data_IF_900909978519
#
_entry.id   IF_900909978519
#
_cell.length_a   1.000
_cell.length_b   1.000
_cell.length_c   1.000
_cell.angle_alpha   90.00
_cell.angle_beta   90.00
_cell.angle_gamma   90.00
#
_symmetry.space_group_name_H-M   'P 1'
#
loop_
_entity.id
_entity.type
_entity.pdbx_description
1 polymer ?
#
# COMPACT_ATOMS: atom_id res chain seq x y z
N UNK A 1 29.55 32.33 23.77
CA UNK A 1 29.93 32.56 22.27
C UNK A 1 31.69 31.48 22.83
N UNK A 2 31.04 30.21 22.13
CA UNK A 2 32.80 30.30 21.39
C UNK A 2 32.64 30.13 20.22
N UNK A 3 33.90 30.33 18.92
CA UNK A 3 33.72 30.80 17.64
C UNK A 3 33.94 29.29 17.35
N UNK A 4 33.23 29.29 15.87
CA UNK A 4 33.42 28.41 14.75
C UNK A 4 34.41 28.54 13.89
N UNK A 5 35.17 27.26 13.54
CA UNK A 5 36.26 27.19 12.54
C UNK A 5 35.74 27.26 11.20
N UNK A 6 36.39 27.98 10.05
CA UNK A 6 35.81 27.80 8.81
C UNK A 6 36.46 26.59 8.06
N UNK A 7 36.00 26.79 6.65
CA UNK A 7 36.46 25.31 5.84
C UNK A 7 37.68 25.60 5.14
N UNK A 8 38.54 25.03 5.17
CA UNK A 8 39.79 24.78 4.27
C UNK A 8 39.45 24.40 2.75
N UNK A 9 39.75 24.87 1.83
CA UNK A 9 40.23 24.55 1.09
C UNK A 9 41.31 23.15 0.19
N UNK A 10 40.69 22.35 -0.92
CA UNK A 10 41.94 21.29 -0.71
C UNK A 10 40.94 20.72 -2.02
N UNK A 11 41.67 21.56 -3.44
CA UNK A 11 42.29 20.87 -4.26
C UNK A 11 41.82 20.04 -5.33
N UNK A 12 41.55 19.98 -6.50
CA UNK A 12 41.04 19.02 -7.37
C UNK A 12 42.50 18.08 -8.10
N UNK A 13 42.38 16.73 -8.19
CA UNK A 13 42.90 16.12 -9.65
C UNK A 13 42.34 14.48 -9.69
N UNK A 14 42.49 13.54 -10.56
CA UNK A 14 42.55 14.05 -11.79
C UNK A 14 41.84 12.34 -12.89
N UNK A 15 41.45 12.96 -13.66
CA UNK A 15 40.77 11.83 -15.05
C UNK A 15 41.79 11.06 -14.65
N UNK A 16 41.22 9.54 -14.90
CA UNK A 16 42.11 8.26 -15.84
C UNK A 16 40.97 7.91 -16.77
N UNK A 17 41.14 7.97 -18.11
CA UNK A 17 40.38 6.80 -18.67
C UNK A 17 40.96 5.85 -19.19
N UNK A 18 40.10 4.83 -19.23
CA UNK A 18 40.09 3.05 -19.57
C UNK A 18 39.67 2.57 -20.09
N UNK A 19 40.30 2.61 -21.60
CA UNK A 19 39.73 1.82 -23.06
C UNK A 19 39.47 0.47 -22.53
N UNK A 20 38.16 -0.16 -23.15
CA UNK A 20 37.44 -1.42 -22.81
C UNK A 20 38.89 -2.52 -23.87
N UNK A 21 38.40 -3.96 -23.78
CA UNK A 21 38.24 -4.16 -24.99
C UNK A 21 36.80 -4.94 -25.43
N UNK A 22 36.94 -4.94 -26.59
CA UNK A 22 35.81 -5.63 -27.47
C UNK A 22 36.29 -7.13 -27.76
N UNK A 23 35.10 -8.14 -27.61
CA UNK A 23 35.52 -9.59 -28.22
C UNK A 23 33.96 -10.04 -28.51
N UNK A 24 33.99 -9.77 -29.86
CA UNK A 24 33.51 -10.82 -30.93
C UNK A 24 33.96 -12.13 -31.14
N UNK A 25 32.84 -12.63 -31.29
CA UNK A 25 32.95 -14.49 -31.61
C UNK A 25 31.86 -14.69 -32.16
N UNK A 26 31.75 -14.93 -33.39
CA UNK A 26 30.52 -15.79 -34.31
C UNK A 26 30.41 -16.79 -34.12
N UNK A 27 28.75 -17.17 -34.69
CA UNK A 27 28.32 -18.16 -35.54
C UNK A 27 28.82 -19.04 -35.92
N UNK A 28 27.98 -20.38 -35.89
CA UNK A 28 27.84 -21.34 -37.06
C UNK A 28 26.64 -22.68 -36.11
N UNK A 29 25.84 -22.59 -36.54
CA UNK A 29 24.80 -23.21 -37.78
C UNK A 29 25.15 -24.54 -37.43
N UNK A 30 23.62 -25.46 -37.76
CA UNK A 30 23.27 -26.40 -38.74
C UNK A 30 23.87 -28.18 -38.20
N UNK A 31 22.39 -28.72 -38.10
CA UNK A 31 21.60 -28.86 -39.65
C UNK A 31 20.87 -30.91 -38.93
N UNK A 32 19.40 -31.08 -39.38
CA UNK A 32 19.19 -32.40 -39.98
C UNK A 32 19.01 -33.59 -38.42
N UNK A 33 18.47 -33.95 -38.17
CA UNK A 33 17.39 -35.25 -39.27
C UNK A 33 16.47 -35.39 -39.06
N UNK A 34 15.70 -35.49 -39.96
CA UNK A 34 14.07 -36.31 -39.78
C UNK A 34 14.12 -37.61 -39.76
N UNK A 35 13.24 -38.54 -39.39
CA UNK A 35 12.62 -40.02 -39.84
C UNK A 35 12.04 -40.72 -39.45
N UNK A 36 10.70 -40.76 -40.23
CA UNK A 36 9.76 -41.71 -40.00
C UNK A 36 9.23 -42.74 -38.95
N UNK A 37 7.97 -43.06 -38.83
CA UNK A 37 6.86 -43.46 -39.38
C UNK A 37 6.32 -44.36 -38.68
N UNK A 38 4.96 -44.52 -39.00
CA UNK A 38 3.74 -44.99 -37.86
C UNK A 38 3.73 -46.58 -37.41
N UNK A 39 3.23 -47.14 -36.77
CA UNK A 39 2.72 -48.03 -36.25
C UNK A 39 1.15 -48.10 -35.51
N UNK A 40 0.33 -48.72 -36.03
CA UNK A 40 -1.10 -48.55 -35.56
C UNK A 40 -0.92 -50.05 -34.54
N UNK A 41 -1.88 -50.21 -33.79
CA UNK A 41 -2.20 -50.69 -32.15
C UNK A 41 -3.52 -50.01 -32.17
N UNK A 42 -4.20 -51.21 -32.19
CA UNK A 42 -5.58 -51.61 -32.13
C UNK A 42 -6.15 -51.42 -30.91
N UNK A 43 -7.42 -51.07 -30.92
CA UNK A 43 -8.72 -50.52 -30.00
C UNK A 43 -8.56 -51.63 -28.79
N UNK A 44 -8.42 -51.35 -27.55
CA UNK A 44 -9.29 -51.89 -26.41
C UNK A 44 -9.90 -50.90 -25.48
N UNK A 45 -11.06 -51.44 -25.76
CA UNK A 45 -12.32 -50.52 -24.99
C UNK A 45 -12.08 -51.33 -23.78
N UNK A 46 -11.64 -50.16 -22.59
CA UNK A 46 -11.96 -50.54 -21.53
C UNK A 46 -12.85 -49.55 -21.09
N UNK A 47 -13.75 -50.45 -20.37
CA UNK A 47 -15.21 -49.76 -19.80
C UNK A 47 -14.81 -48.99 -19.03
N UNK A 48 -15.61 -47.72 -18.94
CA UNK A 48 -16.06 -46.36 -18.07
C UNK A 48 -16.41 -46.52 -16.60
N UNK A 49 -15.50 -46.88 -15.16
CA UNK A 49 -16.33 -46.53 -14.35
C UNK A 49 -16.09 -45.24 -14.41
N UNK A 50 -17.58 -44.76 -14.27
CA UNK A 50 -18.44 -43.55 -13.71
C UNK A 50 -17.94 -43.18 -11.84
N UNK A 51 -17.22 -42.37 -11.23
CA UNK A 51 -17.36 -42.19 -9.99
C UNK A 51 -18.58 -41.61 -10.01
N UNK A 52 -19.46 -42.21 -8.81
CA UNK A 52 -20.63 -41.09 -8.28
C UNK A 52 -20.45 -39.88 -8.80
N UNK A 53 -21.38 -38.81 -9.19
CA UNK A 53 -21.06 -37.78 -8.90
C UNK A 53 -21.77 -37.34 -7.74
N UNK A 54 -20.94 -36.58 -7.03
CA UNK A 54 -21.60 -35.68 -5.93
C UNK A 54 -22.47 -34.65 -6.88
N UNK A 55 -23.55 -33.89 -5.88
CA UNK A 55 -24.23 -32.60 -6.37
C UNK A 55 -23.35 -31.43 -7.15
N UNK A 56 -23.67 -31.24 -8.23
CA UNK A 56 -22.97 -30.21 -9.08
C UNK A 56 -22.77 -28.78 -8.15
N UNK A 57 -22.01 -28.09 -8.02
CA UNK A 57 -21.44 -27.16 -6.71
C UNK A 57 -22.73 -25.81 -7.28
N UNK A 58 -23.15 -25.65 -6.46
CA UNK A 58 -24.80 -24.48 -6.38
C UNK A 58 -24.10 -23.69 -6.92
N UNK A 59 -24.88 -23.35 -7.56
CA UNK A 59 -24.52 -21.79 -8.37
C UNK A 59 -25.41 -21.29 -7.62
N UNK A 60 -24.40 -19.90 -6.64
CA UNK A 60 -24.41 -19.13 -5.39
C UNK A 60 -23.91 -19.06 -4.57
N UNK A 61 -23.12 -19.56 -4.32
CA UNK A 61 -22.30 -18.77 -3.37
C UNK A 61 -21.62 -17.31 -3.93
N UNK A 62 -22.37 -16.55 -3.44
CA UNK A 62 -21.63 -15.10 -3.40
C UNK A 62 -20.04 -15.34 -3.39
N UNK A 63 -19.18 -15.35 -4.48
CA UNK A 63 -17.79 -15.00 -4.31
C UNK A 63 -17.34 -13.98 -3.82
N UNK A 64 -17.20 -13.74 -2.44
CA UNK A 64 -16.25 -12.41 -2.00
C UNK A 64 -15.00 -12.58 -2.15
N UNK A 65 -14.76 -11.46 -3.59
CA UNK A 65 -13.60 -11.31 -3.96
C UNK A 65 -12.93 -9.73 -3.51
N UNK A 66 -12.11 -10.06 -3.41
CA UNK A 66 -10.75 -8.68 -3.11
C UNK A 66 -11.29 -7.74 -4.33
N UNK A 67 -11.24 -6.71 -4.25
CA UNK A 67 -10.98 -5.46 -5.56
C UNK A 67 -9.99 -5.06 -4.98
N UNK A 68 -8.93 -4.71 -6.08
CA UNK A 68 -7.73 -3.99 -5.69
C UNK A 68 -7.60 -3.02 -7.13
N UNK A 69 -6.64 -1.98 -6.24
CA UNK A 69 -5.87 -1.23 -7.45
C UNK A 69 -5.22 -1.96 -8.45
N UNK A 70 -5.06 -1.28 -9.38
CA UNK A 70 -3.42 -1.81 -10.57
C UNK A 70 -2.22 -1.03 -10.50
N UNK A 71 -1.02 -1.67 -10.64
CA UNK A 71 -0.18 -0.84 -11.32
C UNK A 71 0.09 -0.23 -12.77
N UNK A 72 -0.64 -2.11 -13.94
CA UNK A 72 -0.70 -1.67 -14.88
C UNK A 72 -2.78 -2.01 -15.20
N UNK A 73 -2.98 -1.94 -16.42
CA UNK A 73 -4.21 -2.18 -16.28
C UNK A 73 -4.00 -3.98 -16.40
N UNK A 74 -5.16 -4.18 -15.80
CA UNK A 74 -5.19 -5.89 -15.65
C UNK A 74 -4.48 -6.52 -14.30
N UNK A 75 -3.51 -6.09 -14.06
CA UNK A 75 -1.68 -6.66 -13.18
C UNK A 75 -2.36 -5.59 -11.51
N UNK A 76 -3.17 -6.40 -10.36
CA UNK A 76 -3.18 -6.00 -9.34
C UNK A 76 -1.80 -5.51 -8.76
N UNK A 77 -2.25 -4.56 -7.92
CA UNK A 77 -1.52 -3.87 -7.17
C UNK A 77 -0.45 -4.34 -5.87
N UNK A 78 0.25 -6.03 -6.10
CA UNK A 78 0.25 -6.38 -4.90
C UNK A 78 1.86 -6.53 -5.14
N UNK A 79 2.77 -5.94 -4.33
CA UNK A 79 4.64 -5.48 -4.49
C UNK A 79 4.94 -5.94 -3.12
N UNK A 80 6.18 -6.32 -3.26
CA UNK A 80 7.24 -5.86 -2.14
C UNK A 80 8.18 -4.64 -2.31
N UNK A 81 8.13 -4.25 -0.90
CA UNK A 81 8.88 -2.85 -1.30
C UNK A 81 9.43 -2.51 0.64
N UNK A 82 9.80 -1.53 1.11
CA UNK A 82 9.81 -0.90 2.01
C UNK A 82 8.76 -0.33 2.75
N UNK A 83 8.06 -0.16 4.05
CA UNK A 83 7.33 0.54 4.46
C UNK A 83 7.89 1.94 4.37
N UNK A 84 7.52 2.89 3.64
CA UNK A 84 7.62 4.33 3.46
C UNK A 84 7.11 5.14 4.89
N UNK A 85 6.69 4.84 5.61
CA UNK A 85 5.86 5.75 6.16
C UNK A 85 5.36 5.32 7.62
N UNK A 86 5.06 6.09 8.54
CA UNK A 86 4.53 5.26 10.08
C UNK A 86 5.14 4.77 11.17
N UNK A 87 4.72 4.02 11.72
CA UNK A 87 5.90 3.43 13.04
C UNK A 87 6.60 2.29 12.63
N UNK A 88 6.57 1.57 10.86
CA UNK A 88 6.79 0.69 10.52
C UNK A 88 8.11 0.77 9.44
N UNK A 89 8.33 2.10 9.03
CA UNK A 89 9.04 2.93 8.35
C UNK A 89 10.41 2.29 8.23
N UNK A 90 11.05 1.78 7.16
CA UNK A 90 11.80 0.76 6.56
C UNK A 90 12.10 -0.52 6.94
N UNK A 91 10.72 -1.34 7.04
CA UNK A 91 10.46 -2.22 7.17
C UNK A 91 10.50 -3.21 5.97
N UNK A 92 11.05 -4.15 5.40
CA UNK A 92 10.62 -4.52 4.04
C UNK A 92 9.09 -5.35 4.56
N UNK A 93 8.43 -4.78 3.67
CA UNK A 93 6.57 -5.14 3.66
C UNK A 93 6.35 -6.01 2.24
N UNK A 94 5.40 -6.68 2.19
CA UNK A 94 4.43 -6.83 1.19
C UNK A 94 3.15 -6.19 0.90
N UNK A 95 2.85 -5.39 -0.18
CA UNK A 95 1.52 -4.20 -0.12
C UNK A 95 0.62 -4.73 -0.97
N UNK A 96 -0.24 -4.66 -0.60
CA UNK A 96 -1.87 -4.88 -1.51
C UNK A 96 -2.60 -4.25 -1.11
N UNK A 97 -2.68 -3.20 -2.14
CA UNK A 97 -3.72 -1.96 -2.29
C UNK A 97 -5.00 -1.89 -3.03
N UNK A 98 -5.98 -2.10 -1.91
CA UNK A 98 -7.34 -2.06 -2.37
C UNK A 98 -7.98 -1.41 -2.95
N UNK A 99 -8.50 -1.04 -3.69
CA UNK A 99 -9.47 -0.30 -4.33
C UNK A 99 -10.76 0.07 -4.13
N UNK A 100 -11.52 1.46 -4.25
CA UNK A 100 -12.50 2.04 -3.35
C UNK A 100 -12.32 2.88 -2.13
N UNK A 101 -12.82 4.14 -2.06
CA UNK A 101 -12.45 4.45 -0.85
C UNK A 101 -14.25 5.38 -0.16
N UNK A 102 -14.48 5.42 0.61
CA UNK A 102 -15.78 6.21 1.51
C UNK A 102 -15.76 7.56 1.44
N UNK A 103 -14.27 8.02 1.76
CA UNK A 103 -13.59 9.62 1.69
C UNK A 103 -12.94 9.90 -0.14
N UNK A 104 -13.17 11.16 -0.38
CA UNK A 104 -12.27 11.95 -1.14
C UNK A 104 -11.66 13.02 -0.86
N UNK A 105 -10.75 12.86 -0.10
CA UNK A 105 -9.51 13.73 0.00
C UNK A 105 -8.91 14.61 -1.66
N UNK A 106 -9.46 15.70 -1.45
CA UNK A 106 -8.46 16.72 -2.37
C UNK A 106 -7.26 16.25 -2.75
N UNK A 107 -6.55 16.36 -1.55
CA UNK A 107 -4.56 15.97 -2.37
C UNK A 107 -4.15 14.71 -2.00
N UNK A 108 -5.63 13.58 -2.35
CA UNK A 108 -5.06 11.62 -2.47
C UNK A 108 -4.29 11.86 -3.54
N UNK A 109 -3.53 11.16 -2.91
CA UNK A 109 -1.88 10.44 -3.81
C UNK A 109 -2.76 9.24 -4.53
N UNK A 110 -3.28 8.31 -4.51
CA UNK A 110 -3.76 7.28 -4.58
C UNK A 110 -5.47 7.46 -5.37
N UNK A 111 -5.51 8.61 -5.87
CA UNK A 111 -6.78 9.19 -6.47
C UNK A 111 -7.42 7.81 -7.62
N UNK A 112 -6.81 7.07 -8.41
CA UNK A 112 -7.00 6.16 -9.16
C UNK A 112 -7.57 4.97 -8.02
N UNK A 113 -7.68 4.95 -7.11
CA UNK A 113 -8.37 3.56 -6.27
C UNK A 113 -9.66 3.97 -5.83
N UNK A 114 -10.54 5.40 -6.11
CA UNK A 114 -11.80 5.72 -5.98
C UNK A 114 -12.24 6.98 -7.06
N UNK A 115 -11.84 7.51 -7.46
CA UNK A 115 -11.90 8.65 -8.53
C UNK A 115 -11.64 8.33 -9.65
N UNK A 116 -12.88 7.50 -10.37
CA UNK A 116 -13.39 6.94 -11.35
C UNK A 116 -13.81 7.55 -12.21
N UNK A 117 -13.92 7.95 -13.54
CA UNK A 117 -15.20 8.25 -14.97
C UNK A 117 -16.56 8.25 -14.11
N UNK A 118 -17.27 9.67 -14.14
CA UNK A 118 -18.60 10.09 -13.76
C UNK A 118 -18.10 10.27 -11.78
N UNK A 119 -17.05 10.47 -11.33
CA UNK A 119 -16.93 10.91 -10.36
C UNK A 119 -16.50 12.70 -10.07
N UNK A 120 -17.22 13.13 -9.80
CA UNK A 120 -17.61 14.63 -9.24
C UNK A 120 -16.93 15.08 -8.14
N UNK A 121 -16.31 14.45 -6.95
CA UNK A 121 -16.15 14.92 -5.91
C UNK A 121 -14.86 15.83 -6.31
N UNK A 122 -14.44 16.65 -5.55
CA UNK A 122 -13.09 17.60 -6.21
C UNK A 122 -11.71 17.09 -5.90
N UNK A 123 -10.49 17.01 -7.03
CA UNK A 123 -9.41 16.49 -6.47
C UNK A 123 -8.50 17.45 -7.09
N UNK A 124 -7.44 17.94 -6.62
CA UNK A 124 -6.76 19.02 -7.11
C UNK A 124 -5.87 18.76 -8.32
N UNK A 125 -5.75 17.42 -8.63
CA UNK A 125 -5.53 17.46 -10.43
C UNK A 125 -6.49 17.10 -11.25
N UNK A 126 -8.17 17.53 -10.59
CA UNK A 126 -8.67 17.15 -11.61
C UNK A 126 -9.01 16.10 -12.35
N UNK A 127 -7.71 15.09 -12.45
CA UNK A 127 -7.94 13.95 -13.29
C UNK A 127 -9.22 12.68 -12.63
N UNK A 128 -9.78 12.21 -13.74
CA UNK A 128 -10.61 11.38 -13.21
C UNK A 128 -9.80 9.72 -14.01
N UNK A 129 -10.40 8.69 -13.35
CA UNK A 129 -9.79 7.02 -14.09
C UNK A 129 -10.64 5.88 -14.75
N UNK A 130 -10.24 5.63 -15.60
CA UNK A 130 -10.73 4.42 -15.97
C UNK A 130 -11.11 3.28 -14.89
N UNK A 131 -12.28 2.86 -14.91
CA UNK A 131 -12.50 1.77 -13.75
C UNK A 131 -11.78 0.60 -14.35
N UNK A 132 -11.63 0.29 -15.35
CA UNK A 132 -11.39 -0.78 -16.08
C UNK A 132 -9.93 -1.03 -16.00
N UNK A 133 -8.97 0.12 -16.30
CA UNK A 133 -7.92 0.53 -16.31
C UNK A 133 -7.20 0.23 -14.44
N UNK A 134 -8.09 0.31 -14.12
CA UNK A 134 -7.61 1.35 -13.05
C UNK A 134 -7.78 0.06 -11.47
N UNK A 135 -8.80 -0.88 -11.64
CA UNK A 135 -9.14 -2.06 -10.82
C UNK A 135 -9.56 -3.45 -11.25
N UNK A 136 -9.27 -4.27 -10.58
CA UNK A 136 -9.21 -5.96 -10.90
C UNK A 136 -9.77 -6.36 -9.92
N UNK A 137 -9.88 -7.55 -9.68
CA UNK A 137 -11.40 -8.34 -8.80
C UNK A 137 -10.73 -9.59 -8.79
N UNK A 138 -9.78 -9.99 -7.63
CA UNK A 138 -9.26 -11.68 -7.56
C UNK A 138 -9.90 -12.22 -6.23
N UNK A 139 -9.93 -13.31 -5.97
CA UNK A 139 -10.13 -14.72 -5.06
C UNK A 139 -9.36 -14.12 -4.34
N UNK A 140 -9.92 -14.07 -3.10
CA UNK A 140 -8.85 -13.69 -1.63
C UNK A 140 -7.80 -15.09 -1.79
N UNK A 141 -7.85 -15.83 -1.86
CA UNK A 141 -6.85 -17.17 -1.70
C UNK A 141 -6.02 -17.11 -2.98
N UNK A 142 -5.81 -16.35 -3.93
CA UNK A 142 -5.12 -16.25 -5.35
C UNK A 142 -4.50 -14.66 -4.80
N UNK A 143 -4.70 -14.26 -4.05
CA UNK A 143 -3.78 -13.06 -3.07
C UNK A 143 -3.28 -13.26 -2.32
N UNK A 144 -3.81 -14.16 -1.74
CA UNK A 144 -2.60 -14.96 -0.41
C UNK A 144 -1.44 -15.81 -0.82
N UNK A 145 -1.84 -16.12 -1.81
CA UNK A 145 -1.01 -16.95 -2.66
C UNK A 145 0.32 -16.21 -3.43
N UNK A 146 -0.16 -15.40 -4.25
CA UNK A 146 1.27 -14.07 -4.35
C UNK A 146 1.23 -13.28 -3.13
N UNK A 147 1.36 -12.86 -2.46
CA UNK A 147 1.64 -12.31 -1.34
C UNK A 147 2.75 -13.29 -0.46
N UNK A 148 2.18 -14.52 -0.01
CA UNK A 148 3.54 -15.63 0.11
C UNK A 148 4.25 -15.68 -0.89
N UNK A 149 4.63 -15.33 -2.35
CA UNK A 149 5.14 -15.90 -3.32
C UNK A 149 6.83 -14.73 -2.86
N UNK A 150 6.18 -13.69 -2.47
CA UNK A 150 7.38 -12.84 -2.09
C UNK A 150 8.55 -13.16 -0.97
N UNK A 151 7.92 -14.02 0.10
CA UNK A 151 9.06 -14.63 1.09
C UNK A 151 8.89 -13.59 2.25
N UNK A 152 8.66 -12.65 2.31
CA UNK A 152 8.42 -11.42 3.23
C UNK A 152 7.10 -11.92 4.43
N UNK A 153 7.86 -11.42 5.78
CA UNK A 153 6.70 -12.29 7.04
C UNK A 153 6.09 -10.87 7.03
N UNK A 154 5.66 -9.76 6.62
CA UNK A 154 5.02 -8.41 6.98
C UNK A 154 4.08 -8.03 5.89
N UNK A 155 2.90 -7.97 5.98
CA UNK A 155 1.82 -7.58 5.00
C UNK A 155 1.59 -6.28 5.52
N UNK A 156 1.16 -5.26 4.75
CA UNK A 156 0.27 -3.91 4.55
C UNK A 156 -0.50 -3.79 3.70
N UNK A 157 -1.81 -4.25 4.34
CA UNK A 157 -3.06 -4.15 3.33
C UNK A 157 -3.56 -2.23 3.38
N UNK A 158 -3.26 -2.18 2.13
CA UNK A 158 -3.30 -0.77 2.42
C UNK A 158 -4.08 -0.03 0.70
N UNK A 159 -4.82 1.12 0.36
CA UNK A 159 -5.69 1.47 -0.77
C UNK A 159 -6.24 2.40 -0.70
N UNK A 160 -7.34 2.72 -1.17
CA UNK A 160 -8.32 3.41 -0.84
C UNK A 160 -9.10 3.33 0.97
N UNK A 161 -9.71 2.88 1.16
CA UNK A 161 -10.32 2.21 2.81
C UNK A 161 -10.08 0.50 2.63
N UNK A 162 -9.08 -0.06 2.91
CA UNK A 162 -9.23 -1.40 3.30
C UNK A 162 -10.19 -2.35 3.83
N UNK A 163 -10.70 -1.17 4.54
CA UNK A 163 -11.76 -1.61 5.87
C UNK A 163 -13.03 -1.66 5.35
N UNK A 164 -13.75 -1.27 4.26
CA UNK A 164 -14.50 -1.54 3.31
C UNK A 164 -14.95 -2.95 2.96
N UNK A 165 -13.49 -3.52 2.61
CA UNK A 165 -13.54 -5.10 2.08
C UNK A 165 -13.73 -6.14 3.45
N UNK A 166 -13.52 -5.55 4.25
CA UNK A 166 -13.55 -6.83 5.63
C UNK A 166 -13.90 -8.36 5.61
N UNK A 167 -14.75 -8.56 5.12
CA UNK A 167 -15.26 -9.96 4.79
C UNK A 167 -14.07 -10.92 3.62
N UNK A 168 -13.76 -10.01 2.90
CA UNK A 168 -13.05 -10.84 1.86
C UNK A 168 -11.28 -10.88 2.40
N UNK A 169 -11.00 -10.11 3.26
CA UNK A 169 -9.64 -10.00 3.91
C UNK A 169 -9.79 -10.69 4.99
N UNK A 170 -10.65 -10.81 5.66
CA UNK A 170 -10.38 -12.05 6.70
C UNK A 170 -10.44 -13.50 5.81
N UNK A 171 -11.07 -13.37 5.05
CA UNK A 171 -10.69 -14.80 3.83
C UNK A 171 -9.03 -14.95 3.75
N UNK A 172 -9.11 -14.11 3.12
CA UNK A 172 -7.31 -13.96 2.56
C UNK A 172 -6.55 -14.00 3.71
N UNK A 173 -6.55 -13.12 4.82
CA UNK A 173 -5.96 -13.97 6.05
C UNK A 173 -5.66 -15.23 6.52
N UNK A 174 -7.01 -15.68 6.30
CA UNK A 174 -7.00 -17.12 6.50
C UNK A 174 -6.27 -17.60 5.76
N UNK A 175 -6.72 -17.42 4.45
CA UNK A 175 -5.72 -18.43 3.17
C UNK A 175 -4.74 -18.38 3.44
N UNK A 176 -3.96 -16.71 4.15
CA UNK A 176 -2.39 -16.55 4.28
C UNK A 176 -1.42 -17.48 5.15
N UNK A 177 -1.90 -17.80 6.39
CA UNK A 177 -1.90 -18.74 7.08
C UNK A 177 -0.83 -17.70 8.39
N UNK A 178 -0.28 -18.29 9.36
CA UNK A 178 0.49 -18.14 10.45
C UNK A 178 1.66 -17.41 9.79
N UNK A 179 2.51 -16.53 10.48
CA UNK A 179 3.87 -15.98 10.45
C UNK A 179 3.84 -14.65 10.12
N UNK A 180 2.55 -14.04 9.41
CA UNK A 180 2.92 -12.65 8.53
C UNK A 180 2.65 -11.86 10.33
N UNK A 181 3.19 -10.74 10.28
CA UNK A 181 2.68 -9.54 11.04
C UNK A 181 1.68 -8.86 9.86
N UNK A 182 0.36 -8.62 10.54
CA UNK A 182 -0.65 -8.08 9.22
C UNK A 182 -0.62 -6.50 9.67
N UNK A 183 -0.29 -5.43 8.91
CA UNK A 183 -0.67 -3.88 9.16
C UNK A 183 -1.68 -3.42 8.29
N UNK A 184 -2.44 -2.73 9.00
CA UNK A 184 -3.50 -1.89 8.15
C UNK A 184 -3.64 -0.22 8.14
N UNK A 185 -3.71 -0.01 6.83
CA UNK A 185 -3.34 1.58 6.79
C UNK A 185 -5.03 1.76 6.51
N UNK A 186 -5.53 2.48 7.87
CA UNK A 186 -6.93 3.12 7.01
C UNK A 186 -7.33 4.92 7.68
N UNK A 187 -7.69 5.01 6.92
CA UNK A 187 -8.84 6.39 7.43
C UNK A 187 -9.57 6.34 9.02
N UNK A 188 -9.69 5.46 9.29
CA UNK A 188 -10.39 5.55 10.52
C UNK A 188 -11.73 5.67 11.08
N UNK A 189 -12.35 5.92 9.83
CA UNK A 189 -13.88 6.38 9.73
C UNK A 189 -15.06 5.24 9.85
N UNK A 190 -13.73 3.73 9.21
CA UNK A 190 -14.66 2.39 9.20
C UNK A 190 -14.22 1.42 10.48
N UNK A 191 -15.06 0.74 11.47
CA UNK A 191 -14.46 0.32 12.01
C UNK A 191 -14.10 -0.92 11.67
N UNK A 192 -13.32 -2.36 12.11
CA UNK A 192 -13.15 -3.66 11.80
C UNK A 192 -13.89 -4.17 12.14
N UNK A 193 -14.67 -5.54 11.66
CA UNK A 193 -15.17 -6.27 12.41
C UNK A 193 -14.84 -7.42 13.15
N UNK A 194 -15.06 -8.06 14.34
CA UNK A 194 -14.68 -8.76 15.23
C UNK A 194 -13.09 -9.72 14.65
N UNK A 195 -13.90 -10.55 13.48
CA UNK A 195 -13.21 -11.87 12.38
C UNK A 195 -12.27 -11.18 11.94
N UNK A 196 -12.15 -10.04 11.36
CA UNK A 196 -10.96 -9.33 10.92
C UNK A 196 -10.16 -8.78 12.06
N UNK A 197 -10.72 -8.50 13.17
CA UNK A 197 -9.95 -6.87 13.84
C UNK A 197 -8.85 -8.01 14.97
N UNK A 198 -9.26 -9.26 14.98
CA UNK A 198 -8.58 -10.71 15.98
C UNK A 198 -7.09 -10.67 14.95
N UNK A 199 -7.07 -10.49 13.58
CA UNK A 199 -5.77 -11.14 12.90
C UNK A 199 -4.91 -9.93 12.81
N UNK A 200 -5.14 -9.15 12.99
CA UNK A 200 -4.43 -7.20 12.97
C UNK A 200 -3.65 -7.41 13.85
N UNK A 201 -2.23 -7.00 13.79
CA UNK A 201 -0.90 -6.76 14.63
C UNK A 201 -0.96 -4.94 14.66
N UNK A 202 -1.55 -4.29 14.13
CA UNK A 202 -1.14 -2.65 13.93
C UNK A 202 -2.14 -1.96 12.74
N UNK A 203 -2.97 -1.04 13.20
CA UNK A 203 -3.71 -0.50 12.66
C UNK A 203 -2.39 0.81 12.54
N UNK A 204 -2.53 1.61 11.34
CA UNK A 204 -1.85 2.76 10.95
C UNK A 204 -3.28 3.96 10.69
N UNK A 205 -3.84 4.61 11.54
CA UNK A 205 -5.01 5.10 11.86
C UNK A 205 -4.73 6.30 11.33
N UNK A 206 -4.97 6.82 10.33
CA UNK A 206 -5.10 8.48 9.03
C UNK A 206 -6.26 9.19 9.04
N UNK A 207 -6.71 9.81 10.16
CA UNK A 207 -7.66 10.57 9.81
C UNK A 207 -7.24 11.54 9.36
N UNK A 208 -8.31 12.08 8.60
CA UNK A 208 -8.79 13.17 7.36
C UNK A 208 -8.93 14.18 8.10
N UNK A 209 -7.98 15.57 8.00
CA UNK A 209 -8.60 17.19 8.93
C UNK A 209 -8.99 17.72 7.64
N UNK A 210 -9.27 18.79 8.00
CA UNK A 210 -10.11 19.75 7.23
C UNK A 210 -10.13 19.98 6.07
N UNK A 211 -8.29 20.31 5.57
CA UNK A 211 -7.62 20.40 4.69
C UNK A 211 -8.01 19.24 3.61
N UNK A 212 -8.66 18.14 3.93
CA UNK A 212 -8.49 17.12 3.12
C UNK A 212 -9.93 17.34 2.43
N UNK A 213 -11.01 17.89 2.60
CA UNK A 213 -12.02 18.27 1.78
C UNK A 213 -13.70 17.87 2.29
N UNK A 214 -12.78 16.92 3.07
CA UNK A 214 -14.10 15.89 3.26
C UNK A 214 -14.97 16.56 4.69
N UNK A 215 -16.24 16.15 4.36
CA UNK A 215 -17.13 16.15 5.62
C UNK A 215 -16.27 15.93 7.12
N UNK A 216 -16.32 16.50 7.83
CA UNK A 216 -16.23 16.24 9.53
C UNK A 216 -16.73 14.95 10.13
N UNK A 217 -18.18 15.05 9.57
CA UNK A 217 -19.02 13.82 10.11
C UNK A 217 -18.46 12.80 9.66
N UNK A 218 -18.05 12.94 8.63
CA UNK A 218 -17.50 11.42 7.42
C UNK A 218 -16.04 11.25 8.25
N UNK A 219 -15.12 12.04 8.01
CA UNK A 219 -14.07 12.08 8.28
C UNK A 219 -13.47 11.73 9.24
N UNK A 220 -13.98 12.37 10.53
CA UNK A 220 -13.79 12.47 12.11
C UNK A 220 -14.81 12.15 12.81
N UNK A 221 -15.11 10.76 12.71
CA UNK A 221 -16.64 10.32 14.22
C UNK A 221 -16.15 10.01 14.99
N UNK A 222 -16.61 11.02 15.86
CA UNK A 222 -16.38 10.52 17.13
C UNK A 222 -15.91 9.14 17.99
N UNK A 223 -16.94 8.23 18.19
CA UNK A 223 -17.55 6.90 18.43
C UNK A 223 -15.60 6.51 17.80
N UNK A 224 -15.35 6.10 16.83
CA UNK A 224 -14.21 5.82 15.73
C UNK A 224 -12.85 6.36 16.48
N UNK A 225 -13.25 7.91 16.45
CA UNK A 225 -11.37 8.05 17.06
C UNK A 225 -11.39 7.66 18.62
N UNK A 226 -12.45 7.68 19.49
CA UNK A 226 -12.26 6.86 20.73
C UNK A 226 -11.97 5.65 20.51
N UNK A 227 -12.59 5.08 19.52
CA UNK A 227 -12.32 3.52 19.77
C UNK A 227 -11.01 2.62 19.19
N UNK A 228 -10.64 3.85 18.34
CA UNK A 228 -8.70 3.75 18.04
C UNK A 228 -7.83 4.48 18.80
N UNK A 229 -8.57 5.22 19.63
CA UNK A 229 -7.48 6.24 21.05
C UNK A 229 -7.49 4.95 22.28
N UNK A 230 -8.41 4.14 22.30
CA UNK A 230 -8.16 2.84 23.46
C UNK A 230 -7.66 1.41 22.84
N UNK A 231 -7.52 1.44 21.65
CA UNK A 231 -6.76 0.69 20.90
C UNK A 231 -5.22 0.44 20.84
N UNK A 232 -4.56 -0.11 21.99
CA UNK A 232 -3.17 -0.14 21.96
C UNK A 232 -2.09 -0.12 20.36
N UNK A 233 -2.62 -0.93 19.55
CA UNK A 233 -2.52 -1.66 18.48
C UNK A 233 -2.77 -0.25 17.46
N UNK A 234 -3.28 0.61 17.51
CA UNK A 234 -3.42 1.91 16.79
C UNK A 234 -2.74 3.10 16.73
N UNK A 235 -1.58 3.30 15.79
CA UNK A 235 -0.94 4.28 15.26
C UNK A 235 -1.72 5.11 15.13
N UNK A 236 -1.52 6.83 15.47
CA UNK A 236 -2.20 7.66 14.66
C UNK A 236 -1.08 8.32 13.55
N UNK A 237 -1.46 8.25 12.06
CA UNK A 237 -0.66 9.31 11.38
C UNK A 237 -1.44 10.32 10.58
N UNK A 238 -1.00 11.95 11.23
CA UNK A 238 -1.76 12.88 10.28
C UNK A 238 -0.47 13.35 9.40
N UNK A 239 -1.52 13.46 8.18
CA UNK A 239 -0.75 14.04 7.21
C UNK A 239 -0.95 15.57 7.27
N UNK A 240 0.21 16.33 7.11
CA UNK A 240 -0.09 18.06 7.55
C UNK A 240 0.96 18.73 6.05
N UNK A 241 0.10 19.34 6.10
CA UNK A 241 0.05 20.43 4.66
C UNK A 241 0.49 22.03 4.81
N UNK A 242 0.38 22.06 6.08
CA UNK A 242 0.76 23.39 6.72
C UNK A 242 0.49 23.47 8.33
N UNK A 243 0.83 24.63 9.11
CA UNK A 243 1.24 24.66 10.65
C UNK A 243 -0.68 25.23 10.61
N UNK A 244 -1.43 25.42 10.26
CA UNK A 244 -2.77 25.14 11.17
C UNK A 244 -3.30 24.17 11.38
N UNK A 245 -2.38 22.62 10.62
CA UNK A 245 -3.09 21.81 10.83
C UNK A 245 -3.00 21.04 12.26
N UNK A 246 -2.19 21.39 12.85
CA UNK A 246 -1.26 21.07 13.96
C UNK A 246 -2.25 21.21 15.20
N UNK A 247 -3.25 22.46 15.11
CA UNK A 247 -4.24 23.18 15.92
C UNK A 247 -5.46 21.93 15.59
N UNK A 248 -5.83 21.67 15.37
CA UNK A 248 -6.27 20.73 14.87
C UNK A 248 -5.91 19.39 15.15
N UNK A 249 -4.71 18.79 15.24
CA UNK A 249 -4.34 18.15 15.81
C UNK A 249 -4.08 17.60 16.94
N UNK A 250 -3.33 19.21 17.65
CA UNK A 250 -3.73 19.18 19.03
C UNK A 250 -5.21 19.12 19.74
N UNK A 251 -6.02 19.35 19.10
CA UNK A 251 -7.25 19.69 19.42
C UNK A 251 -7.50 17.87 19.29
N UNK A 252 -7.67 17.34 18.81
CA UNK A 252 -7.93 15.47 18.79
C UNK A 252 -7.01 15.02 19.59
N UNK A 253 -6.06 15.55 19.66
CA UNK A 253 -5.13 14.34 21.15
C UNK A 253 -5.68 14.53 22.10
N UNK A 254 -6.18 16.07 22.28
CA UNK A 254 -6.42 16.06 23.80
C UNK A 254 -8.15 15.82 24.41
N UNK A 255 -8.72 15.97 23.16
CA UNK A 255 -10.10 15.76 22.90
C UNK A 255 -10.14 13.90 23.64
N UNK A 256 -9.46 12.75 22.50
CA UNK A 256 -8.98 11.44 22.78
C UNK A 256 -8.29 10.96 23.58
N UNK A 257 -7.06 11.81 24.16
CA UNK A 257 -6.32 11.47 25.04
C UNK A 257 -5.66 10.74 24.22
N UNK A 258 -4.87 10.80 23.03
CA UNK A 258 -3.89 9.93 22.20
C UNK A 258 -2.41 10.25 22.63
N UNK A 259 -1.96 9.86 23.20
CA UNK A 259 -0.38 9.26 23.56
C UNK A 259 0.73 9.72 22.60
N UNK A 260 1.33 10.26 23.03
CA UNK A 260 2.45 11.28 22.04
C UNK A 260 3.41 10.28 21.29
N UNK A 261 3.23 9.57 21.71
CA UNK A 261 4.35 8.03 21.44
C UNK A 261 3.88 7.50 20.12
N UNK A 262 2.15 7.30 20.38
CA UNK A 262 1.45 7.02 19.40
C UNK A 262 0.73 7.90 17.97
N UNK A 263 1.27 9.01 17.63
CA UNK A 263 0.96 10.37 17.42
C UNK A 263 2.30 10.70 16.39
N UNK A 264 1.76 10.24 15.24
CA UNK A 264 2.75 10.80 13.87
C UNK A 264 2.08 11.56 13.03
N UNK A 265 3.20 12.85 12.61
CA UNK A 265 2.86 14.05 11.72
C UNK A 265 3.95 13.33 10.63
N UNK A 266 3.53 13.45 9.20
CA UNK A 266 3.44 13.50 8.20
C UNK A 266 3.84 14.60 7.14
N UNK A 267 4.43 15.01 6.85
CA UNK A 267 4.65 16.29 5.84
C UNK A 267 3.58 15.36 4.19
N UNK A 268 2.53 16.35 3.84
CA UNK A 268 1.62 16.35 2.87
C UNK A 268 3.01 16.58 1.40
N UNK A 269 2.65 16.26 0.80
CA UNK A 269 3.75 16.04 -0.98
C UNK A 269 3.88 14.82 -1.49
N UNK A 270 4.03 14.82 -2.79
CA UNK A 270 4.45 13.61 -3.45
C UNK A 270 5.61 13.90 -4.27
N UNK A 271 6.59 15.14 -3.95
CA UNK A 271 8.04 15.10 -4.69
C UNK A 271 8.43 15.24 -3.84
N UNK A 272 10.36 15.18 -3.35
CA UNK A 272 11.24 15.21 -2.35
C UNK A 272 11.24 16.34 -2.26
N UNK A 273 11.36 17.55 -3.26
CA UNK A 273 11.41 18.83 -2.73
C UNK A 273 10.43 19.60 -1.34
N UNK A 274 9.14 19.20 -2.16
CA UNK A 274 8.08 19.97 -1.12
C UNK A 274 7.98 19.45 0.23
N UNK A 275 8.52 17.70 0.13
CA UNK A 275 8.77 17.02 1.37
C UNK A 275 9.69 17.47 2.13
N UNK A 276 10.88 17.87 1.91
CA UNK A 276 12.14 18.26 2.29
C UNK A 276 11.73 19.64 3.22
N UNK A 277 10.80 20.39 2.36
CA UNK A 277 11.01 22.05 2.74
C UNK A 277 9.90 21.70 4.02
N UNK A 278 8.30 20.90 3.83
CA UNK A 278 7.76 20.60 4.68
C UNK A 278 8.43 20.16 6.24
N UNK A 279 9.15 19.35 5.36
CA UNK A 279 9.58 18.06 6.90
C UNK A 279 10.67 19.29 7.97
N UNK A 280 11.59 20.17 7.63
CA UNK A 280 12.28 21.03 8.23
C UNK A 280 10.95 21.48 9.22
N UNK A 281 9.88 22.45 9.07
CA UNK A 281 9.41 23.00 10.27
C UNK A 281 8.52 21.77 10.73
N UNK A 282 7.96 20.93 10.47
CA UNK A 282 7.08 19.76 10.83
C UNK A 282 8.06 19.36 12.25
N UNK A 283 9.04 18.63 11.48
CA UNK A 283 10.03 18.10 12.52
C UNK A 283 10.40 18.70 13.84
N UNK A 284 10.51 20.15 13.90
CA UNK A 284 10.51 20.77 14.69
C UNK A 284 8.96 20.66 15.61
N UNK A 285 7.97 21.27 15.20
CA UNK A 285 7.29 21.07 15.61
C UNK A 285 6.99 20.12 16.20
N UNK A 286 7.00 18.55 15.54
CA UNK A 286 6.76 17.56 16.51
C UNK A 286 7.90 17.27 17.98
N UNK A 287 9.03 17.82 17.74
CA UNK A 287 10.24 17.51 18.56
C UNK A 287 9.03 18.63 20.09
N UNK A 288 8.63 20.06 19.39
CA UNK A 288 7.82 20.79 20.46
C UNK A 288 6.55 20.42 21.23
N UNK A 289 6.34 19.72 20.56
CA UNK A 289 4.24 18.92 21.03
C UNK A 289 4.96 17.47 21.59
N UNK A 290 6.38 16.91 21.19
CA UNK A 290 6.29 15.39 21.65
C UNK A 290 5.88 14.48 21.19
N UNK A 291 5.64 14.82 20.30
CA UNK A 291 5.37 13.57 18.85
C UNK A 291 5.88 13.71 18.40
N UNK A 292 5.77 11.95 17.60
CA UNK A 292 6.46 11.41 16.52
C UNK A 292 6.62 12.34 15.03
N UNK A 293 7.44 12.07 14.59
CA UNK A 293 7.58 12.55 12.79
C UNK A 293 8.18 11.06 12.19
N UNK A 294 7.42 11.13 10.89
CA UNK A 294 8.05 10.40 10.14
C UNK A 294 7.36 10.50 8.50
N UNK A 295 8.97 10.79 7.99
CA UNK A 295 8.71 10.85 6.33
C UNK A 295 7.76 10.12 5.14
N UNK A 296 7.63 10.32 3.98
CA UNK A 296 7.17 9.38 3.06
C UNK A 296 8.49 9.04 2.50
N UNK A 297 9.28 7.66 2.99
CA UNK A 297 10.85 7.66 2.12
C UNK A 297 10.75 6.77 0.93
N UNK A 298 9.61 6.60 0.63
CA UNK A 298 9.49 5.53 -0.65
C UNK A 298 9.34 6.83 -1.85
N UNK A 299 8.68 7.87 -1.42
CA UNK A 299 8.76 9.18 -2.58
C UNK A 299 10.58 9.36 -3.00
N UNK A 300 11.19 9.63 -1.50
CA UNK A 300 12.63 9.74 -1.97
C UNK A 300 13.22 8.71 -2.89
N UNK A 301 13.03 7.80 -2.48
CA UNK A 301 13.57 6.07 -3.43
C UNK A 301 13.11 6.08 -4.80
N UNK A 302 11.91 6.18 -4.51
CA UNK A 302 11.26 5.62 -6.10
C UNK A 302 10.30 6.98 -7.26
N UNK A 303 9.98 7.96 -5.98
CA UNK A 303 9.25 9.04 -6.78
C UNK A 303 7.97 8.85 -6.33
N UNK A 304 6.57 9.57 -7.06
CA UNK A 304 5.14 8.87 -6.96
C UNK A 304 4.98 8.10 -7.80
N UNK A 305 5.38 7.07 -7.58
CA UNK A 305 5.48 5.90 -8.74
C UNK A 305 4.68 4.45 -7.83
N UNK A 306 3.66 4.12 -9.00
CA UNK A 306 2.99 2.72 -8.65
C UNK A 306 3.43 1.55 -8.18
N UNK A 307 3.29 0.80 -7.34
CA UNK A 307 4.09 -0.55 -6.94
C UNK A 307 5.18 -0.43 -6.30
N UNK A 308 5.98 0.91 -5.57
CA UNK A 308 6.92 1.08 -4.64
C UNK A 308 7.25 1.48 -3.19
#
# INVERSE_FOLDING_TARGET
MPILPEPGRGTARSVVEGRGPTHDVAKESTLHHAVHGPTDVACGAIPLHHPSGGPPPRFGEDRVTLILATTTPGEAEIFASLQGEGASIGRPSVFVRLSRCNLACQWCDTAYTWRFTGDNRPHRDGRAFERKQNQVSLDPAEVAARVRAFGVPRLVLTGGEPLLQAPALTRMIAALGEGFHIEVETNGSVAPPPALDAQIHQYNVSPKLGHSGNPAALALIPERLAAWAADPRAMFKFVVATPTDLIEINALAREYAIAPERLFVMPEGTDSATLRERSRWLAQAAMEAGWRFTDRLHIHLYGDTRGT
#
